data_IF_295844995042
#
_entry.id   IF_295844995042
#
_cell.length_a   1.000
_cell.length_b   1.000
_cell.length_c   1.000
_cell.angle_alpha   90.00
_cell.angle_beta   90.00
_cell.angle_gamma   90.00
#
_symmetry.space_group_name_H-M   'P 1'
#
loop_
_entity.id
_entity.type
_entity.pdbx_description
1 polymer ?
#
# COMPACT_ATOMS: atom_id res chain seq x y z
N UNK A 1 22.31 36.56 -24.95
CA UNK A 1 22.59 35.09 -25.39
C UNK A 1 21.78 34.58 -24.16
N UNK A 2 20.02 34.20 -24.60
CA UNK A 2 19.88 33.72 -23.50
C UNK A 2 19.43 32.42 -23.59
N UNK A 3 19.86 31.75 -22.96
CA UNK A 3 19.65 30.28 -23.08
C UNK A 3 18.98 29.99 -22.64
N UNK A 4 18.51 28.71 -23.53
CA UNK A 4 16.56 28.19 -22.85
C UNK A 4 17.22 27.12 -22.61
N UNK A 5 16.55 27.21 -21.23
CA UNK A 5 17.01 26.10 -20.69
C UNK A 5 15.76 24.69 -21.12
N UNK A 6 16.38 23.68 -21.52
CA UNK A 6 15.53 22.63 -22.26
C UNK A 6 14.92 21.72 -21.20
N UNK A 7 13.64 21.34 -20.47
CA UNK A 7 12.89 20.62 -20.06
C UNK A 7 13.44 18.85 -20.28
N UNK A 8 14.12 18.43 -19.13
CA UNK A 8 14.38 17.30 -19.35
C UNK A 8 13.03 16.45 -20.46
N UNK A 9 13.68 15.59 -21.38
CA UNK A 9 12.66 14.25 -21.88
C UNK A 9 12.63 13.60 -20.99
N UNK A 10 11.01 13.23 -20.15
CA UNK A 10 11.06 11.91 -19.62
C UNK A 10 10.50 10.92 -21.05
N UNK A 11 11.35 9.69 -19.56
CA UNK A 11 11.16 8.59 -20.81
C UNK A 11 9.34 7.61 -21.10
N UNK A 12 9.52 7.69 -21.99
CA UNK A 12 8.13 7.85 -22.44
C UNK A 12 7.08 6.71 -22.06
N UNK A 13 7.76 6.10 -21.26
CA UNK A 13 6.51 4.91 -20.58
C UNK A 13 6.16 5.34 -19.10
N UNK A 14 4.67 5.90 -18.81
CA UNK A 14 3.95 6.41 -18.15
C UNK A 14 3.82 7.32 -17.40
N UNK A 15 3.37 8.32 -18.65
CA UNK A 15 3.56 9.52 -18.36
C UNK A 15 1.40 9.97 -18.20
N UNK A 16 1.57 10.42 -16.95
CA UNK A 16 0.02 10.73 -17.37
C UNK A 16 0.15 12.05 -17.04
N UNK A 17 -1.12 12.73 -17.95
CA UNK A 17 -0.83 14.00 -18.10
C UNK A 17 -1.08 14.89 -17.32
N UNK A 18 -0.48 15.99 -16.86
CA UNK A 18 0.02 16.67 -15.56
C UNK A 18 -1.17 17.95 -15.58
N UNK A 19 -1.66 17.64 -14.71
CA UNK A 19 -2.61 19.04 -14.48
C UNK A 19 -1.26 19.79 -13.64
N UNK A 20 -1.99 21.37 -14.04
CA UNK A 20 -1.27 22.71 -13.31
C UNK A 20 -0.99 22.59 -12.16
N UNK A 21 0.26 22.64 -11.50
CA UNK A 21 0.22 22.75 -9.62
C UNK A 21 0.29 21.31 -9.33
N UNK A 22 0.22 20.39 -10.07
CA UNK A 22 0.15 18.81 -9.31
C UNK A 22 1.77 18.15 -9.47
N UNK A 23 2.58 17.73 -8.63
CA UNK A 23 4.04 17.23 -9.04
C UNK A 23 3.65 15.42 -8.56
N UNK A 24 4.64 15.23 -9.75
CA UNK A 24 4.41 13.68 -8.72
C UNK A 24 5.41 13.80 -7.70
N UNK A 25 4.91 12.44 -6.48
CA UNK A 25 5.62 12.63 -5.20
C UNK A 25 6.47 11.66 -5.73
N UNK A 26 7.96 12.16 -5.76
CA UNK A 26 9.40 11.50 -5.75
C UNK A 26 9.78 10.31 -4.92
N UNK A 27 8.66 9.55 -4.12
CA UNK A 27 8.62 9.01 -3.05
C UNK A 27 8.92 6.99 -3.62
N UNK A 28 9.66 6.54 -4.45
CA UNK A 28 9.60 5.65 -5.32
C UNK A 28 9.74 4.56 -3.69
N UNK A 29 8.96 3.89 -4.02
CA UNK A 29 8.81 2.29 -3.15
C UNK A 29 9.71 1.46 -2.71
N UNK A 30 10.48 2.05 -1.52
CA UNK A 30 11.67 1.03 -1.03
C UNK A 30 11.17 -0.62 -0.34
N UNK A 31 11.71 -1.11 -2.02
CA UNK A 31 10.93 -2.69 -1.49
C UNK A 31 12.51 -3.39 -0.23
N UNK A 32 13.26 -3.04 -0.03
CA UNK A 32 14.16 -3.57 0.82
C UNK A 32 13.67 -4.08 2.20
N UNK A 33 13.00 -3.54 2.43
CA UNK A 33 12.44 -3.74 3.87
C UNK A 33 11.58 -5.08 3.89
N UNK A 34 10.23 -4.95 3.19
CA UNK A 34 9.30 -5.81 2.75
C UNK A 34 9.81 -7.20 2.03
N UNK A 35 11.22 -7.40 1.24
CA UNK A 35 11.34 -8.45 0.10
C UNK A 35 12.81 -9.21 1.63
N UNK A 36 13.38 -8.32 2.29
CA UNK A 36 14.53 -9.12 3.19
C UNK A 36 13.56 -9.81 4.48
N UNK A 37 12.48 -9.08 5.02
CA UNK A 37 11.50 -9.81 5.62
C UNK A 37 10.60 -10.98 4.85
N UNK A 38 10.00 -11.08 3.90
CA UNK A 38 9.27 -12.03 3.67
C UNK A 38 10.59 -13.30 3.46
N UNK A 39 11.70 -12.75 2.38
CA UNK A 39 12.86 -13.31 2.84
C UNK A 39 13.02 -14.27 4.13
N UNK A 40 13.50 -14.10 4.93
CA UNK A 40 13.28 -14.47 6.29
C UNK A 40 12.04 -15.07 6.31
N UNK A 41 11.14 -14.01 6.51
CA UNK A 41 9.69 -15.41 6.79
C UNK A 41 9.57 -16.87 5.97
N UNK A 42 10.71 -17.04 5.17
CA UNK A 42 10.34 -18.31 4.01
C UNK A 42 11.16 -19.22 4.97
N UNK A 43 12.20 -18.81 5.49
CA UNK A 43 13.44 -19.52 5.79
C UNK A 43 13.13 -19.94 7.52
N UNK A 44 12.39 -18.96 8.35
CA UNK A 44 11.69 -19.58 9.18
C UNK A 44 9.99 -20.13 9.38
N UNK A 45 9.92 -20.59 8.18
CA UNK A 45 8.82 -20.94 8.06
C UNK A 45 9.12 -22.32 7.33
N UNK A 46 10.59 -23.24 6.48
CA UNK A 46 10.77 -24.41 6.18
C UNK A 46 10.84 -25.11 7.14
N UNK A 47 11.57 -24.64 8.64
CA UNK A 47 11.59 -25.16 9.47
C UNK A 47 10.77 -26.22 10.18
N UNK A 48 9.39 -25.16 10.89
CA UNK A 48 8.45 -25.51 11.61
C UNK A 48 7.76 -26.98 10.22
N UNK A 49 7.96 -26.86 9.33
CA UNK A 49 7.13 -27.63 8.13
C UNK A 49 8.47 -29.14 8.45
N UNK A 50 9.45 -28.54 8.32
CA UNK A 50 10.88 -30.05 8.90
C UNK A 50 10.58 -30.78 9.95
N UNK A 51 10.17 -29.61 11.10
CA UNK A 51 9.75 -30.15 12.40
C UNK A 51 9.11 -31.22 12.69
N UNK A 52 7.70 -30.80 12.12
CA UNK A 52 6.45 -31.44 11.96
C UNK A 52 6.69 -32.58 10.69
N UNK A 53 7.18 -32.86 10.20
CA UNK A 53 7.33 -33.78 9.12
C UNK A 53 8.40 -35.17 9.55
N UNK A 54 9.62 -34.11 10.28
CA UNK A 54 10.19 -35.43 11.79
C UNK A 54 10.13 -35.71 12.70
N UNK A 55 9.21 -35.28 13.29
CA UNK A 55 8.13 -35.22 14.86
C UNK A 55 9.23 -35.26 15.69
N UNK A 56 10.18 -34.37 15.51
CA UNK A 56 11.23 -33.61 16.34
C UNK A 56 10.84 -32.16 16.54
N UNK A 57 11.36 -31.80 17.82
CA UNK A 57 11.69 -30.52 18.37
C UNK A 57 10.21 -29.41 17.69
N UNK A 58 9.12 -30.57 18.01
CA UNK A 58 7.81 -29.85 18.11
C UNK A 58 7.55 -28.46 19.17
N UNK A 59 8.14 -28.81 20.33
CA UNK A 59 7.64 -27.57 20.82
C UNK A 59 8.11 -26.39 20.25
N UNK A 60 9.07 -25.92 19.53
CA UNK A 60 9.39 -24.63 18.98
C UNK A 60 8.86 -24.32 17.92
N UNK A 61 7.74 -25.12 17.67
CA UNK A 61 7.35 -25.21 16.05
C UNK A 61 6.06 -23.67 16.11
N UNK A 62 5.18 -23.44 17.28
CA UNK A 62 4.73 -22.18 17.53
C UNK A 62 5.49 -21.13 17.64
N UNK A 63 6.37 -21.24 17.74
CA UNK A 63 7.54 -19.87 18.25
C UNK A 63 7.80 -19.55 16.65
N UNK A 64 8.49 -20.68 15.78
CA UNK A 64 8.69 -20.63 14.57
C UNK A 64 7.78 -19.77 13.97
N UNK A 65 6.51 -20.46 13.42
CA UNK A 65 5.37 -19.54 13.12
C UNK A 65 4.87 -18.15 13.64
N UNK A 66 5.02 -18.19 14.76
CA UNK A 66 4.57 -16.72 15.01
C UNK A 66 5.83 -15.82 14.54
N UNK A 67 7.50 -16.06 14.70
CA UNK A 67 8.00 -15.29 14.13
C UNK A 67 7.89 -15.37 12.92
N UNK A 68 8.25 -15.95 12.23
CA UNK A 68 7.51 -15.64 10.62
C UNK A 68 6.11 -14.65 10.02
N UNK A 69 5.31 -14.85 11.04
CA UNK A 69 3.87 -13.91 11.36
C UNK A 69 3.67 -12.70 11.27
N UNK A 70 5.17 -12.76 12.43
CA UNK A 70 5.00 -11.33 12.72
C UNK A 70 6.48 -10.49 11.60
N UNK A 71 7.63 -11.38 10.91
CA UNK A 71 8.42 -10.85 9.86
C UNK A 71 7.21 -10.32 8.33
N UNK A 72 6.17 -11.15 8.45
CA UNK A 72 5.17 -10.75 7.28
C UNK A 72 4.37 -9.93 7.47
N UNK A 73 4.06 -9.59 9.27
CA UNK A 73 3.90 -8.17 9.49
C UNK A 73 4.34 -6.95 9.28
N UNK A 74 5.52 -7.13 9.72
CA UNK A 74 6.81 -5.99 9.14
C UNK A 74 6.39 -5.77 7.64
N UNK A 75 6.68 -7.11 7.24
CA UNK A 75 6.69 -6.38 5.52
C UNK A 75 5.31 -5.90 4.62
N UNK A 76 4.41 -6.14 5.75
CA UNK A 76 3.19 -5.64 5.25
C UNK A 76 2.78 -4.33 6.02
N UNK A 77 2.97 -4.05 6.65
CA UNK A 77 3.07 -2.20 7.82
C UNK A 77 4.37 -1.83 6.82
N UNK A 78 5.58 -2.31 6.84
CA UNK A 78 6.41 -1.59 5.63
C UNK A 78 5.60 -0.88 4.61
N UNK A 79 5.21 -2.07 3.77
CA UNK A 79 4.37 -1.63 2.49
C UNK A 79 3.36 -1.10 2.49
N UNK A 80 2.47 -0.90 2.95
CA UNK A 80 1.08 -0.01 3.87
C UNK A 80 1.94 1.66 4.05
N UNK A 81 2.90 2.03 5.36
CA UNK A 81 3.43 3.04 5.13
C UNK A 81 3.89 3.48 3.91
N UNK A 82 3.97 3.02 2.67
CA UNK A 82 4.75 3.35 2.13
C UNK A 82 3.27 3.88 1.16
N UNK A 83 2.35 3.23 1.05
CA UNK A 83 0.91 3.64 0.69
C UNK A 83 -0.03 3.49 0.87
N UNK A 84 -0.50 4.62 1.55
CA UNK A 84 -1.84 4.76 2.14
C UNK A 84 -3.12 4.19 1.39
N UNK A 85 -3.15 4.30 -0.12
CA UNK A 85 -4.02 3.81 -0.86
C UNK A 85 -4.46 2.01 -0.78
N UNK A 86 -3.74 1.46 -0.23
CA UNK A 86 -3.46 0.27 0.08
C UNK A 86 -4.36 -0.12 1.50
N UNK A 87 -4.79 0.89 2.20
CA UNK A 87 -5.84 0.16 3.70
C UNK A 87 -6.99 -0.13 2.43
N UNK A 88 -7.45 0.16 0.97
CA UNK A 88 -8.95 -0.08 0.90
C UNK A 88 -8.46 -1.68 -0.15
N UNK A 89 -7.43 -2.02 -0.81
CA UNK A 89 -6.97 -3.21 -0.88
C UNK A 89 -7.53 -4.32 -0.40
N UNK A 90 -8.50 -5.12 -1.09
CA UNK A 90 -9.46 -6.63 -0.18
C UNK A 90 -8.20 -7.41 0.45
N UNK A 91 -6.58 -7.82 -0.29
CA UNK A 91 -5.79 -8.15 -0.27
C UNK A 91 -5.24 -7.78 1.18
N UNK A 92 -5.29 -6.27 1.67
CA UNK A 92 -3.92 -6.10 3.01
C UNK A 92 -5.14 -6.90 3.69
N UNK A 93 -6.66 -6.29 3.72
CA UNK A 93 -7.50 -6.77 5.00
C UNK A 93 -7.35 -8.60 4.92
N UNK A 94 -7.42 -9.33 4.25
CA UNK A 94 -7.15 -10.50 4.04
C UNK A 94 -5.82 -11.01 4.85
N UNK A 95 -4.57 -10.23 4.41
CA UNK A 95 -3.07 -10.93 4.94
C UNK A 95 -3.28 -10.43 6.53
N UNK A 96 -4.03 -9.06 6.87
CA UNK A 96 -4.35 -8.70 8.12
C UNK A 96 -5.43 -9.78 8.87
N UNK A 97 -6.06 -10.61 8.41
CA UNK A 97 -6.88 -11.64 8.87
C UNK A 97 -5.93 -12.77 9.42
N UNK A 98 -5.08 -13.45 7.85
CA UNK A 98 -4.56 -14.54 8.16
C UNK A 98 -2.90 -13.83 9.16
N UNK A 99 -2.79 -12.76 9.24
CA UNK A 99 -1.57 -12.86 10.49
C UNK A 99 -1.93 -13.41 11.77
N UNK A 100 -3.25 -12.65 12.15
CA UNK A 100 -4.17 -12.93 13.35
C UNK A 100 -4.51 -14.41 13.70
N UNK A 101 -5.11 -14.84 12.57
CA UNK A 101 -5.22 -16.71 12.70
C UNK A 101 -4.45 -17.65 12.80
N UNK A 102 -3.21 -17.09 12.16
CA UNK A 102 -1.82 -17.78 11.96
C UNK A 102 -1.16 -17.54 13.78
N UNK A 103 -1.37 -16.20 14.33
CA UNK A 103 -0.93 -16.44 15.37
C UNK A 103 -1.99 -17.24 16.96
N UNK A 104 -2.55 -16.71 16.34
CA UNK A 104 -4.03 -17.69 17.14
C UNK A 104 -3.43 -19.03 17.03
N UNK A 105 -3.84 -19.77 16.07
CA UNK A 105 -3.42 -20.91 16.02
C UNK A 105 -2.02 -21.56 16.44
N UNK A 106 -0.78 -20.93 16.55
CA UNK A 106 0.00 -21.10 16.44
C UNK A 106 0.14 -21.38 18.27
N UNK A 107 -0.89 -20.67 19.10
CA UNK A 107 -0.69 -21.35 20.70
C UNK A 107 -2.08 -21.70 21.22
N UNK A 108 -3.26 -22.39 20.22
CA UNK A 108 -4.27 -22.69 20.80
C UNK A 108 -4.14 -24.38 21.47
N UNK A 109 -4.79 -24.28 22.21
CA UNK A 109 -4.19 -25.80 22.94
C UNK A 109 -5.48 -26.60 22.19
N UNK A 110 -5.22 -27.66 21.94
CA UNK A 110 -5.83 -28.69 21.22
C UNK A 110 -5.83 -29.01 19.81
N UNK A 111 -5.34 -27.84 19.27
CA UNK A 111 -5.58 -27.17 17.51
C UNK A 111 -4.29 -28.13 17.19
N UNK A 112 -4.81 -28.59 15.62
CA UNK A 112 -3.22 -29.14 14.61
C UNK A 112 -2.62 -27.83 14.26
N UNK A 113 -0.88 -27.85 14.48
CA UNK A 113 -0.53 -26.45 14.05
C UNK A 113 -0.25 -26.25 12.24
N UNK A 114 -0.61 -27.73 11.82
CA UNK A 114 -0.53 -27.08 10.92
C UNK A 114 -2.15 -26.36 9.51
N UNK A 115 -2.78 -26.11 11.07
CA UNK A 115 -4.01 -24.67 10.45
C UNK A 115 -2.96 -23.61 10.72
N UNK A 116 -2.13 -23.36 11.54
CA UNK A 116 -1.27 -22.18 12.00
C UNK A 116 -0.30 -21.75 10.62
N UNK A 117 0.10 -23.24 10.38
CA UNK A 117 1.29 -23.30 8.99
C UNK A 117 0.26 -22.44 7.85
N UNK A 118 -0.50 -23.20 7.11
CA UNK A 118 -1.51 -23.04 6.32
C UNK A 118 -2.25 -21.43 6.33
N UNK A 119 -2.31 -20.69 7.66
CA UNK A 119 -2.34 -19.34 7.54
C UNK A 119 -1.38 -18.70 7.24
N UNK A 120 -0.28 -18.84 7.92
CA UNK A 120 1.21 -18.35 7.68
C UNK A 120 1.59 -18.25 6.02
N UNK A 121 1.40 -19.74 5.15
CA UNK A 121 1.51 -19.62 3.86
C UNK A 121 0.34 -18.74 3.00
N UNK A 122 -0.74 -18.56 3.63
CA UNK A 122 -1.64 -17.23 2.87
C UNK A 122 -1.48 -16.13 3.57
N UNK A 123 -0.92 -16.20 4.44
CA UNK A 123 -0.09 -14.60 4.56
C UNK A 123 1.08 -13.90 3.73
N UNK A 124 1.57 -15.00 3.52
CA UNK A 124 2.97 -14.95 2.42
C UNK A 124 2.30 -14.75 1.42
N UNK A 125 1.45 -15.45 0.78
CA UNK A 125 1.09 -15.34 -0.64
C UNK A 125 0.27 -14.25 -0.70
N UNK A 126 -0.75 -13.41 0.23
CA UNK A 126 -1.74 -12.05 -0.04
C UNK A 126 -0.49 -11.34 0.42
N UNK A 127 0.99 -11.40 1.04
CA UNK A 127 1.58 -10.28 1.22
C UNK A 127 2.66 -10.23 -0.09
N UNK A 128 3.07 -11.24 -0.52
CA UNK A 128 3.69 -10.78 -1.80
C UNK A 128 2.90 -10.59 -2.87
N UNK A 129 1.76 -10.89 -3.31
CA UNK A 129 0.43 -10.21 -4.33
C UNK A 129 0.65 -8.74 -4.17
N UNK A 130 0.64 -8.19 -2.80
CA UNK A 130 0.55 -6.55 -2.49
C UNK A 130 1.98 -6.00 -2.95
N UNK A 131 2.85 -6.66 -2.29
CA UNK A 131 4.31 -6.02 -2.40
C UNK A 131 4.38 -6.30 -3.84
N UNK A 132 4.33 -7.51 -4.99
CA UNK A 132 4.67 -7.77 -5.77
C UNK A 132 3.95 -6.27 -7.12
N UNK A 133 2.79 -5.77 -6.89
CA UNK A 133 1.94 -4.85 -7.59
C UNK A 133 2.49 -3.81 -7.19
N UNK A 134 2.94 -3.31 -6.08
CA UNK A 134 3.43 -2.06 -5.60
C UNK A 134 4.93 -1.87 -5.97
N UNK A 135 5.69 -2.89 -6.37
CA UNK A 135 6.71 -2.73 -7.33
C UNK A 135 6.48 -2.66 -8.23
N UNK A 136 5.56 -2.94 -8.83
CA UNK A 136 5.51 -3.20 -10.41
C UNK A 136 4.57 -1.69 -10.67
N UNK A 137 4.75 -0.94 -10.21
CA UNK A 137 4.14 0.55 -10.32
C UNK A 137 2.88 0.90 -10.55
N UNK A 138 2.07 0.03 -10.13
CA UNK A 138 0.57 -0.01 -9.64
C UNK A 138 -0.10 1.21 -9.60
N UNK A 139 0.33 2.29 -9.14
CA UNK A 139 0.52 3.19 -8.46
C UNK A 139 1.09 4.74 -8.50
N UNK A 140 0.61 5.79 -8.76
CA UNK A 140 1.26 7.04 -8.98
C UNK A 140 1.24 7.62 -7.38
N UNK A 141 1.90 8.78 -7.04
CA UNK A 141 1.40 9.56 -6.16
C UNK A 141 1.28 10.96 -6.50
N UNK A 142 0.81 11.99 -6.42
CA UNK A 142 0.79 13.26 -6.42
C UNK A 142 0.28 14.20 -5.49
N UNK A 143 1.61 15.76 -5.74
CA UNK A 143 1.44 15.96 -4.88
C UNK A 143 0.69 17.52 -4.91
N UNK A 144 0.21 18.13 -3.88
CA UNK A 144 0.13 19.72 -4.69
C UNK A 144 -0.01 21.04 -3.61
N UNK A 145 0.91 21.93 -3.59
CA UNK A 145 0.71 22.72 -1.99
C UNK A 145 -1.17 23.41 -2.16
N UNK A 146 -1.15 23.21 -0.96
CA UNK A 146 -2.99 23.64 -1.17
C UNK A 146 -3.07 24.16 0.17
N UNK A 147 -4.09 25.48 -0.20
CA UNK A 147 -4.80 26.25 1.46
C UNK A 147 -5.92 25.38 1.73
N UNK A 148 -5.65 24.84 3.20
CA UNK A 148 -6.80 24.35 3.43
C UNK A 148 -8.02 25.42 4.00
N UNK A 149 -7.82 26.91 3.45
CA UNK A 149 -9.23 27.33 3.50
C UNK A 149 -9.76 27.56 2.45
N UNK A 150 -9.06 27.10 1.26
CA UNK A 150 -9.87 27.25 -0.12
C UNK A 150 -10.53 25.82 -0.39
N UNK A 151 -11.67 25.87 -0.86
CA UNK A 151 -12.70 24.26 -0.28
C UNK A 151 -12.08 23.83 -1.97
N UNK A 152 -11.88 22.18 -1.67
CA UNK A 152 -10.83 21.74 -3.27
C UNK A 152 -12.26 21.31 -3.98
N UNK A 153 -12.05 22.06 -5.24
CA UNK A 153 -13.53 21.50 -6.09
C UNK A 153 -12.95 20.11 -6.75
N UNK A 154 -14.11 19.29 -7.05
CA UNK A 154 -13.59 17.68 -7.37
C UNK A 154 -14.39 17.85 -8.97
N UNK A 155 -13.81 16.66 -9.84
CA UNK A 155 -14.64 17.13 -11.16
C UNK A 155 -16.17 16.42 -10.65
N UNK A 156 -16.81 17.23 -11.21
CA UNK A 156 -18.35 17.18 -11.00
C UNK A 156 -18.77 15.86 -11.53
N UNK A 157 -18.43 15.81 -12.85
CA UNK A 157 -18.34 14.58 -13.72
C UNK A 157 -17.86 13.56 -13.08
N UNK A 158 -17.53 13.15 -11.78
CA UNK A 158 -16.57 12.38 -11.83
C UNK A 158 -17.34 12.13 -9.44
N UNK A 159 -18.16 12.99 -9.48
CA UNK A 159 -18.24 13.41 -7.98
C UNK A 159 -19.18 12.32 -7.18
N UNK A 160 -19.66 11.48 -8.09
CA UNK A 160 -20.19 10.38 -7.79
C UNK A 160 -19.62 8.96 -7.78
N UNK A 161 -18.20 8.79 -7.80
CA UNK A 161 -17.59 7.85 -7.75
C UNK A 161 -16.62 8.37 -6.84
N UNK A 162 -16.35 9.68 -5.91
CA UNK A 162 -15.74 9.94 -4.65
C UNK A 162 -17.08 9.78 -3.50
N UNK A 163 -16.54 9.37 -3.04
CA UNK A 163 -16.90 8.91 -1.21
C UNK A 163 -15.93 10.30 -0.09
N UNK A 164 -16.53 11.27 -0.03
CA UNK A 164 -15.75 11.81 0.97
C UNK A 164 -16.31 11.79 2.26
N UNK A 165 -14.99 11.60 3.29
CA UNK A 165 -15.12 11.03 4.47
C UNK A 165 -14.92 11.89 5.59
N UNK A 166 -14.26 13.14 5.27
CA UNK A 166 -14.00 14.04 5.80
C UNK A 166 -13.56 15.22 5.16
N UNK A 167 -13.96 16.20 5.79
CA UNK A 167 -13.54 17.34 5.11
C UNK A 167 -12.55 18.29 6.23
N UNK A 168 -11.90 18.13 7.00
CA UNK A 168 -10.82 18.57 8.12
C UNK A 168 -9.43 17.86 7.35
N UNK A 169 -8.92 18.82 6.61
CA UNK A 169 -7.26 18.56 6.37
C UNK A 169 -6.69 17.47 7.24
N UNK A 170 -6.60 17.98 8.97
CA UNK A 170 -6.44 17.31 10.37
C UNK A 170 -6.43 15.82 9.98
N UNK A 171 -7.39 15.52 9.68
CA UNK A 171 -8.05 14.20 9.79
C UNK A 171 -7.34 12.95 8.98
N UNK A 172 -6.39 13.03 8.32
CA UNK A 172 -6.44 11.81 7.69
C UNK A 172 -6.37 11.72 6.34
N UNK A 173 -7.32 10.73 6.22
CA UNK A 173 -7.84 10.48 4.82
C UNK A 173 -9.28 11.28 4.91
N UNK A 174 -9.38 11.98 3.36
CA UNK A 174 -10.32 12.87 3.17
C UNK A 174 -11.36 12.35 2.07
N UNK A 175 -10.94 11.93 0.91
CA UNK A 175 -11.53 11.17 0.36
C UNK A 175 -11.18 9.64 -0.38
N UNK A 176 -12.18 8.83 -0.92
CA UNK A 176 -11.68 7.66 -1.50
C UNK A 176 -12.62 7.62 -2.62
N UNK A 177 -11.86 7.69 -3.77
CA UNK A 177 -12.57 6.79 -5.00
C UNK A 177 -12.36 5.38 -5.33
N UNK A 178 -13.34 4.71 -5.11
CA UNK A 178 -12.90 3.34 -5.76
C UNK A 178 -14.25 2.73 -7.29
N UNK A 179 -13.22 2.46 -7.78
CA UNK A 179 -13.82 1.98 -9.39
C UNK A 179 -13.52 -0.31 -9.28
N UNK A 180 -14.18 -0.82 -10.31
CA UNK A 180 -13.38 -1.69 -10.34
C UNK A 180 -12.43 -2.02 -10.71
N UNK A 181 -11.32 -1.04 -11.53
CA UNK A 181 -9.99 -1.15 -11.89
C UNK A 181 -9.03 -0.18 -10.81
N UNK A 182 -9.83 0.92 -10.42
CA UNK A 182 -8.85 2.18 -9.72
C UNK A 182 -9.42 1.87 -8.35
N UNK A 183 -8.11 2.27 -7.86
CA UNK A 183 -8.89 2.84 -6.57
C UNK A 183 -8.02 4.02 -6.08
N UNK A 184 -8.14 5.11 -5.78
CA UNK A 184 -7.55 6.42 -4.79
C UNK A 184 -8.33 7.06 -4.15
N UNK A 185 -7.26 7.90 -3.11
CA UNK A 185 -7.23 8.68 -2.08
C UNK A 185 -6.79 9.71 -2.23
N UNK A 186 -7.54 10.71 -1.23
CA UNK A 186 -6.75 12.38 -1.18
C UNK A 186 -6.82 12.07 0.54
N UNK A 187 -5.41 13.11 0.75
CA UNK A 187 -5.25 13.01 2.15
C UNK A 187 -4.49 14.39 1.92
N UNK A 188 -4.25 15.78 3.06
CA UNK A 188 -3.86 16.29 3.31
C UNK A 188 -2.56 15.89 4.77
N UNK A 189 -1.52 16.60 4.29
CA UNK A 189 -0.02 16.48 5.23
C UNK A 189 0.41 17.84 5.73
N UNK A 190 0.48 18.48 6.71
CA UNK A 190 1.17 19.25 7.01
C UNK A 190 2.78 19.49 7.81
N UNK A 191 3.29 19.53 6.09
CA UNK A 191 4.92 19.44 6.29
C UNK A 191 5.45 21.33 6.72
N UNK A 192 6.46 21.69 7.46
CA UNK A 192 6.99 22.63 8.07
C UNK A 192 5.59 23.73 7.81
N UNK A 193 4.34 23.57 8.58
CA UNK A 193 3.58 24.91 8.24
C UNK A 193 2.61 24.64 6.95
N UNK A 194 3.05 24.12 5.91
CA UNK A 194 2.57 23.94 4.72
C UNK A 194 1.31 22.94 4.51
N UNK A 195 0.45 23.15 3.78
CA UNK A 195 -0.59 21.86 3.91
C UNK A 195 -0.25 21.64 2.36
N UNK A 196 0.20 20.51 2.19
CA UNK A 196 0.41 19.35 0.82
C UNK A 196 -0.36 18.39 1.07
N UNK A 197 -1.74 18.53 -0.50
CA UNK A 197 -2.43 18.44 -0.60
C UNK A 197 -2.25 16.49 -1.59
N UNK A 198 -2.05 15.60 -1.11
CA UNK A 198 -1.68 14.12 -1.77
C UNK A 198 -2.91 13.14 -2.47
N UNK A 199 -2.64 13.01 -3.87
CA UNK A 199 -3.67 11.98 -4.27
C UNK A 199 -2.62 11.07 -4.87
N UNK A 200 -3.09 9.90 -3.75
CA UNK A 200 -2.67 8.63 -4.19
C UNK A 200 -3.47 7.16 -4.59
N UNK A 201 -2.98 7.10 -5.79
CA UNK A 201 -4.01 6.19 -7.05
C UNK A 201 -2.92 4.89 -7.18
N UNK A 202 -4.00 3.94 -6.89
CA UNK A 202 -3.58 2.23 -7.03
C UNK A 202 -4.28 1.79 -8.41
N UNK A 203 -3.72 1.38 -9.61
CA UNK A 203 -4.12 1.33 -10.48
C UNK A 203 -4.01 -0.21 -11.27
N UNK A 204 -4.73 -0.78 -11.87
CA UNK A 204 -3.93 -1.85 -13.44
C UNK A 204 -3.68 -0.91 -14.44
N UNK A 205 -4.50 0.19 -14.56
CA UNK A 205 -4.62 0.74 -16.20
C UNK A 205 -3.96 2.15 -16.02
N UNK A 206 -3.57 2.38 -17.33
CA UNK A 206 -2.39 4.31 -17.24
C UNK A 206 -3.55 4.76 -16.44
N UNK A 207 -3.29 5.68 -15.46
CA UNK A 207 -4.06 6.97 -15.20
C UNK A 207 -4.19 8.35 -15.43
N UNK A 208 -5.07 8.80 -15.85
CA UNK A 208 -5.23 9.85 -16.33
C UNK A 208 -5.43 10.81 -15.46
N UNK A 209 -4.64 11.57 -15.10
CA UNK A 209 -5.15 12.82 -13.97
C UNK A 209 -6.39 14.01 -14.30
N UNK A 210 -6.11 14.33 -15.15
CA UNK A 210 -6.57 15.51 -16.07
C UNK A 210 -8.58 15.23 -16.20
N UNK A 211 -8.57 13.51 -16.53
CA UNK A 211 -9.99 13.25 -16.30
C UNK A 211 -10.17 13.25 -14.69
N UNK A 212 -9.68 13.24 -13.78
CA UNK A 212 -9.93 13.01 -12.51
C UNK A 212 -9.99 14.57 -11.33
N UNK A 213 -9.03 15.06 -11.95
CA UNK A 213 -9.37 16.71 -11.54
C UNK A 213 -9.21 17.57 -12.42
N UNK A 214 -9.96 18.24 -12.38
CA UNK A 214 -10.02 19.62 -13.51
C UNK A 214 -10.43 20.48 -12.09
N UNK A 215 -9.61 21.57 -12.15
CA UNK A 215 -9.64 23.13 -11.95
C UNK A 215 -9.33 23.54 -13.06
N UNK A 216 -10.19 24.72 -14.08
CA UNK A 216 -9.86 25.52 -14.90
C UNK A 216 -10.27 26.49 -14.06
N UNK A 217 -9.17 27.81 -13.74
CA UNK A 217 -8.99 29.28 -14.05
C UNK A 217 -9.98 29.46 -12.60
#
# INVERSE_FOLDING_TARGET
MQQTQELPSFPTNMVGLFVEGWYPSEEKAIMNIPLFTMAGSLLTMAFPVLMMISGKYLIFVPWLICISAVLLGIALLSTFVQRRVLVMHRGVHLSVVFLVLSILFSFIDGGSTWFALIFCIGLFVTTFRVANKTSAGYGVQFRREWNPKKPLKLNPNRMSHWKILNSKPTSGLMAVSRTRRQLAVIYCEFVEGECWLHLDVFSSDIFDLDGFIIEEV
#
